data_IF_592488115307
#
_entry.id   IF_592488115307
#
_cell.length_a   1.000
_cell.length_b   1.000
_cell.length_c   1.000
_cell.angle_alpha   90.00
_cell.angle_beta   90.00
_cell.angle_gamma   90.00
#
_symmetry.space_group_name_H-M   'P 1'
#
loop_
_entity.id
_entity.type
_entity.pdbx_description
1 polymer ?
#
# COMPACT_ATOMS: atom_id res chain seq x y z
N UNK A 1 -0.75 -4.11 -0.61
CA UNK A 1 -1.63 -4.07 -1.32
C UNK A 1 -2.16 -5.60 -1.28
N UNK A 2 -3.35 -6.06 -0.96
CA UNK A 2 -3.99 -7.43 -1.23
C UNK A 2 -4.86 -7.62 -2.76
N UNK A 3 -4.28 -7.61 -3.42
CA UNK A 3 -4.74 -8.83 -4.49
C UNK A 3 -5.81 -9.59 -5.28
N UNK A 4 -6.62 -9.68 -6.51
CA UNK A 4 -6.74 -10.64 -6.70
C UNK A 4 -6.42 -10.79 -8.19
N UNK A 5 -5.86 -12.30 -8.96
CA UNK A 5 -5.12 -11.85 -10.37
C UNK A 5 -6.83 -11.62 -11.52
N UNK A 6 -7.73 -11.98 -11.05
CA UNK A 6 -8.92 -12.07 -11.88
C UNK A 6 -9.61 -10.34 -11.39
N UNK A 7 -9.37 -9.75 -10.79
CA UNK A 7 -9.90 -8.23 -10.29
C UNK A 7 -9.82 -7.32 -11.43
N UNK A 8 -10.38 -6.91 -12.42
CA UNK A 8 -10.40 -5.97 -13.25
C UNK A 8 -9.85 -4.07 -12.31
N UNK A 9 -10.44 -3.84 -11.31
CA UNK A 9 -9.84 -3.16 -10.08
C UNK A 9 -8.23 -3.16 -9.60
N UNK A 10 -8.41 -4.55 -9.62
CA UNK A 10 -6.57 -4.51 -9.20
C UNK A 10 -5.12 -4.86 -10.23
N UNK A 11 -6.01 -5.06 -11.48
CA UNK A 11 -5.60 -4.94 -12.64
C UNK A 11 -4.99 -3.12 -13.24
N UNK A 12 -6.05 -2.42 -12.88
CA UNK A 12 -6.09 -0.77 -12.89
C UNK A 12 -5.05 -0.42 -11.77
N UNK A 13 -5.05 -0.73 -10.81
CA UNK A 13 -4.01 -0.27 -9.44
C UNK A 13 -2.80 -0.89 -9.78
N UNK A 14 -2.43 -1.90 -9.81
CA UNK A 14 -1.17 -3.02 -10.15
C UNK A 14 0.01 -1.56 -10.59
N UNK A 15 -0.19 -1.05 -11.84
CA UNK A 15 1.13 -0.19 -12.64
C UNK A 15 1.55 0.80 -11.80
N UNK A 16 -0.04 1.66 -11.03
CA UNK A 16 0.35 2.60 -10.23
C UNK A 16 1.30 1.96 -8.85
N UNK A 17 0.76 1.27 -8.48
CA UNK A 17 1.35 0.43 -6.97
C UNK A 17 2.84 0.30 -7.57
N UNK A 18 2.93 -0.55 -8.35
CA UNK A 18 4.52 -0.93 -8.85
C UNK A 18 5.19 0.49 -9.17
N UNK A 19 4.89 1.48 -9.37
CA UNK A 19 5.22 2.95 -10.01
C UNK A 19 5.62 3.53 -8.31
N UNK A 20 4.26 3.14 -7.46
CA UNK A 20 4.57 3.93 -6.30
C UNK A 20 5.45 2.96 -5.40
N UNK A 21 6.00 1.82 -5.79
CA UNK A 21 6.78 1.00 -4.69
C UNK A 21 8.56 1.58 -5.60
N UNK A 22 8.59 1.48 -6.69
CA UNK A 22 9.66 1.69 -7.00
C UNK A 22 10.18 3.46 -6.46
N UNK A 23 9.14 4.56 -6.63
CA UNK A 23 9.65 5.63 -5.67
C UNK A 23 10.14 5.92 -4.87
N UNK A 24 9.37 5.27 -3.89
CA UNK A 24 9.66 4.67 -2.51
C UNK A 24 11.06 3.59 -2.29
N UNK A 25 11.00 3.11 -2.91
CA UNK A 25 12.55 2.54 -3.15
C UNK A 25 13.92 3.47 -3.46
N UNK A 26 13.74 4.18 -4.46
CA UNK A 26 14.80 5.04 -4.98
C UNK A 26 14.90 6.34 -4.06
N UNK A 27 13.36 6.51 -2.99
CA UNK A 27 13.88 7.85 -2.22
C UNK A 27 14.72 7.31 -0.84
N UNK A 28 15.32 8.04 -0.61
CA UNK A 28 16.34 8.32 0.55
C UNK A 28 15.83 7.82 1.97
N UNK A 29 14.56 9.17 2.08
CA UNK A 29 13.97 9.25 3.27
C UNK A 29 13.08 8.04 3.05
N UNK A 30 12.16 7.61 2.32
CA UNK A 30 11.07 6.52 2.33
C UNK A 30 11.70 5.06 2.05
N UNK A 31 13.14 4.62 1.15
CA UNK A 31 13.67 3.57 1.09
C UNK A 31 14.25 2.79 3.12
N UNK A 32 14.24 3.73 3.94
CA UNK A 32 14.30 3.36 4.91
C UNK A 32 13.50 3.55 6.52
N UNK A 33 12.37 3.80 5.49
CA UNK A 33 11.36 4.10 6.58
C UNK A 33 9.73 3.82 5.99
N UNK A 34 9.52 3.00 5.14
CA UNK A 34 8.16 2.67 4.31
C UNK A 34 8.88 1.39 3.32
N UNK A 35 8.05 0.39 3.55
CA UNK A 35 7.68 -1.29 3.00
C UNK A 35 6.32 -0.93 2.38
N UNK A 36 6.95 -0.97 0.39
CA UNK A 36 5.46 -1.15 -0.26
C UNK A 36 5.15 -2.55 -0.08
N UNK A 37 4.45 -3.69 0.12
CA UNK A 37 4.39 -4.69 -0.42
C UNK A 37 3.17 -5.27 -0.89
N UNK A 38 2.72 -5.86 -2.07
CA UNK A 38 1.66 -6.91 -2.66
C UNK A 38 1.80 -8.26 -2.43
N UNK A 39 0.59 -8.66 -2.63
CA UNK A 39 0.26 -10.37 -1.83
C UNK A 39 -1.34 -10.67 -2.58
N UNK A 40 -1.22 -11.93 -3.57
CA UNK A 40 -2.02 -12.24 -3.65
C UNK A 40 -3.05 -13.29 -2.69
N UNK A 41 -3.84 -12.20 -2.73
CA UNK A 41 -5.13 -12.45 -1.63
C UNK A 41 -5.88 -13.84 -1.79
N UNK A 42 -5.95 -14.71 -2.78
CA UNK A 42 -6.38 -15.78 -3.54
C UNK A 42 -5.63 -17.49 -3.24
N UNK A 43 -4.53 -16.83 -3.28
CA UNK A 43 -3.36 -17.67 -3.19
C UNK A 43 -2.93 -18.11 -1.41
N UNK A 44 -3.04 -17.10 -0.79
CA UNK A 44 -2.49 -16.49 0.64
C UNK A 44 -3.61 -16.35 2.02
N UNK A 45 -3.69 -17.19 2.56
CA UNK A 45 -4.44 -16.62 3.94
C UNK A 45 -3.79 -16.06 5.21
N UNK A 46 -4.55 -15.16 5.15
CA UNK A 46 -4.12 -14.17 6.22
C UNK A 46 -3.97 -14.78 7.61
N UNK A 47 -3.61 -14.36 8.65
CA UNK A 47 -3.40 -15.07 10.17
C UNK A 47 -4.45 -14.69 10.87
N UNK A 48 -5.01 -13.37 10.96
CA UNK A 48 -6.19 -12.92 11.93
C UNK A 48 -7.17 -12.44 11.47
N UNK A 49 -8.74 -12.31 11.89
CA UNK A 49 -9.29 -12.21 11.45
C UNK A 49 -9.72 -10.51 11.05
N UNK A 50 -8.82 -10.10 11.87
CA UNK A 50 -8.75 -8.18 12.02
C UNK A 50 -8.09 -7.98 10.76
N UNK A 51 -7.52 -9.20 9.55
CA UNK A 51 -6.59 -8.79 8.79
C UNK A 51 -7.51 -9.42 7.86
N UNK A 52 -9.04 -9.38 8.10
CA UNK A 52 -10.27 -10.21 6.63
C UNK A 52 -10.45 -9.07 5.70
N UNK A 53 -9.35 -9.59 4.27
CA UNK A 53 -10.04 -8.86 2.82
C UNK A 53 -11.29 -8.84 2.64
N UNK A 54 -12.67 -8.20 2.74
CA UNK A 54 -13.81 -8.59 2.50
C UNK A 54 -13.97 -8.20 0.58
N UNK A 55 -12.90 -7.36 0.00
CA UNK A 55 -13.19 -7.48 -0.94
C UNK A 55 -11.77 -6.65 -1.96
N UNK A 56 -11.41 -7.07 -3.35
CA UNK A 56 -10.39 -6.04 -3.97
C UNK A 56 -10.22 -5.24 -4.56
N UNK A 57 -9.33 -4.16 -4.77
CA UNK A 57 -8.26 -4.59 -4.16
C UNK A 57 -8.63 -4.04 -2.66
N UNK A 58 -7.65 -4.20 -1.98
CA UNK A 58 -7.57 -3.99 -0.16
C UNK A 58 -5.89 -3.57 0.12
N UNK A 59 -5.63 -2.09 0.38
CA UNK A 59 -4.70 -1.19 0.98
C UNK A 59 -5.11 -1.16 2.36
N UNK A 60 -3.54 -1.46 2.97
CA UNK A 60 -3.53 -1.26 4.34
C UNK A 60 -2.29 -0.54 4.47
N UNK A 61 -2.25 0.23 5.77
CA UNK A 61 -1.08 0.96 6.13
C UNK A 61 -0.71 0.55 7.70
N UNK A 62 0.46 0.14 7.91
CA UNK A 62 0.94 -0.79 9.20
C UNK A 62 1.75 0.59 9.62
N UNK A 63 1.61 0.97 10.80
CA UNK A 63 2.49 1.97 11.94
C UNK A 63 3.51 0.86 12.38
N UNK A 64 4.99 1.45 12.41
CA UNK A 64 6.03 0.51 12.96
C UNK A 64 5.45 0.56 14.35
N UNK A 65 5.40 -1.08 14.72
CA UNK A 65 5.53 -1.35 16.00
C UNK A 65 3.69 -1.41 16.32
N UNK A 66 3.13 -1.67 15.34
CA UNK A 66 1.35 -1.26 15.47
C UNK A 66 0.59 -2.50 14.51
N UNK A 67 -0.11 -3.79 15.04
CA UNK A 67 -0.83 -4.37 14.13
C UNK A 67 -1.97 -4.33 13.79
N UNK A 68 -2.44 -2.74 13.87
CA UNK A 68 -3.48 -2.60 13.56
C UNK A 68 -3.82 -1.69 12.48
N UNK A 69 -4.17 -2.09 11.30
CA UNK A 69 -3.95 -1.94 10.16
C UNK A 69 -4.81 -0.61 9.69
N UNK A 70 -4.27 0.17 9.16
CA UNK A 70 -5.37 1.71 8.57
C UNK A 70 -5.44 1.40 7.36
N UNK A 71 -6.97 1.58 6.81
CA UNK A 71 -7.68 1.14 5.52
C UNK A 71 -7.40 2.11 4.49
N UNK A 72 -6.81 2.14 3.44
CA UNK A 72 -6.42 3.17 2.35
C UNK A 72 -7.94 3.34 1.71
N UNK A 73 -8.50 4.67 1.98
CA UNK A 73 -9.69 5.26 1.07
C UNK A 73 -9.66 6.54 0.34
N UNK A 74 -8.23 6.79 0.20
CA UNK A 74 -7.94 8.03 -1.18
C UNK A 74 -8.19 7.35 -2.57
N UNK A 75 -7.48 8.05 -3.53
CA UNK A 75 -7.52 7.88 -4.39
C UNK A 75 -6.57 7.03 -4.92
N UNK A 76 -7.17 6.30 -6.06
CA UNK A 76 -5.68 5.29 -6.28
C UNK A 76 -4.52 6.20 -7.65
N UNK A 77 -4.22 6.77 -6.75
CA UNK A 77 -3.19 7.60 -7.88
C UNK A 77 -1.58 7.48 -7.35
N UNK A 78 -0.87 8.01 -7.81
CA UNK A 78 0.57 7.60 -6.57
C UNK A 78 0.47 9.41 -5.74
N UNK A 79 -0.23 10.15 -6.21
CA UNK A 79 -0.40 10.96 -5.24
C UNK A 79 -1.27 10.95 -4.30
N UNK A 80 -2.04 10.14 -4.01
CA UNK A 80 -3.42 9.68 -3.53
C UNK A 80 -2.68 8.72 -2.52
N UNK A 81 -2.15 7.83 -2.82
CA UNK A 81 -1.17 6.71 -2.32
C UNK A 81 0.32 7.43 -1.13
N UNK A 82 1.04 8.88 -2.12
CA UNK A 82 2.00 9.19 -1.10
C UNK A 82 1.66 10.28 -0.03
N UNK A 83 0.24 11.26 -0.45
CA UNK A 83 -0.90 11.81 1.06
C UNK A 83 -0.92 11.18 1.96
N UNK A 84 -1.46 9.38 1.44
CA UNK A 84 -1.99 8.71 2.72
C UNK A 84 -0.52 8.35 3.44
N UNK A 85 0.51 8.10 2.77
CA UNK A 85 1.57 7.87 3.73
C UNK A 85 2.10 8.65 4.85
N UNK A 86 2.33 9.91 3.82
CA UNK A 86 2.46 11.30 4.58
C UNK A 86 1.27 11.83 6.17
N UNK A 87 0.26 11.26 5.58
CA UNK A 87 -1.08 11.34 6.61
C UNK A 87 -1.05 10.59 7.79
N UNK A 88 -0.29 9.64 7.51
CA UNK A 88 -0.24 8.53 8.97
C UNK A 88 0.98 7.92 8.89
N UNK A 89 1.84 8.33 8.59
CA UNK A 89 2.99 7.96 8.86
C UNK A 89 3.98 8.71 10.00
N UNK A 90 4.74 8.07 10.62
CA UNK A 90 5.61 8.69 11.73
C UNK A 90 6.51 9.85 11.54
N UNK A 91 7.38 9.39 10.31
CA UNK A 91 8.51 9.88 9.37
C UNK A 91 8.19 10.46 8.38
N UNK A 92 8.85 11.80 8.10
CA UNK A 92 8.15 12.49 6.55
C UNK A 92 8.73 12.00 5.85
N UNK A 93 7.98 11.69 4.82
CA UNK A 93 8.18 10.29 3.62
C UNK A 93 8.48 11.72 2.07
N UNK A 94 9.76 12.18 1.30
CA UNK A 94 9.56 12.74 0.89
C UNK A 94 9.41 11.66 -0.65
N UNK A 95 8.61 11.83 -1.59
CA UNK A 95 8.94 10.86 -2.75
C UNK A 95 8.84 12.13 -4.02
N UNK A 96 9.51 11.95 -5.07
CA UNK A 96 9.51 12.58 -5.92
C UNK A 96 8.88 12.65 -6.88
N UNK A 97 7.60 12.62 -6.52
CA UNK A 97 6.73 12.25 -7.50
C UNK A 97 6.11 13.81 -8.18
N UNK A 98 6.59 13.59 -9.65
CA UNK A 98 6.66 14.32 -11.16
C UNK A 98 4.99 15.38 -11.60
#
# INVERSE_FOLDING_TARGET
LVYAPWCGHCKKLDPVYEEFGKLASESKSASQALVVAKMDGTANKLPDEKYKVTGFPTVWFFKNGSDTPIKFMGERTIQGLASFVQQHGTWAVELAIA
#
